data_IF_068371761856
#
_entry.id   IF_068371761856
#
_cell.length_a   1.000
_cell.length_b   1.000
_cell.length_c   1.000
_cell.angle_alpha   90.00
_cell.angle_beta   90.00
_cell.angle_gamma   90.00
#
_symmetry.space_group_name_H-M   'P 1'
#
loop_
_entity.id
_entity.type
_entity.pdbx_description
1 polymer ?
#
# COMPACT_ATOMS: atom_id res chain seq x y z
N UNK A 1 -27.84 3.96 53.24
CA UNK A 1 -27.74 5.17 52.64
C UNK A 1 -27.00 5.32 51.48
N UNK A 2 -27.71 4.66 50.40
CA UNK A 2 -26.93 4.06 49.34
C UNK A 2 -27.44 5.51 48.02
N UNK A 3 -26.13 6.08 47.62
CA UNK A 3 -26.42 7.05 46.73
C UNK A 3 -25.85 6.91 45.40
N UNK A 4 -27.19 7.22 44.38
CA UNK A 4 -26.58 6.64 43.33
C UNK A 4 -25.73 7.43 42.85
N UNK A 5 -24.87 6.81 41.71
CA UNK A 5 -23.58 7.30 41.18
C UNK A 5 -24.14 7.47 39.35
N UNK A 6 -25.00 7.81 38.92
CA UNK A 6 -25.25 7.80 37.31
C UNK A 6 -24.35 8.71 36.56
N UNK A 7 -23.74 7.49 36.12
CA UNK A 7 -22.53 8.04 35.51
C UNK A 7 -22.94 8.62 34.31
N UNK A 8 -23.30 9.75 33.63
CA UNK A 8 -22.94 10.39 32.69
C UNK A 8 -22.46 10.02 31.64
N UNK A 9 -22.82 8.93 30.47
CA UNK A 9 -21.69 8.99 29.46
C UNK A 9 -22.06 10.37 28.76
N UNK A 10 -21.14 10.94 28.64
CA UNK A 10 -20.73 12.19 27.60
C UNK A 10 -20.27 11.37 26.35
N UNK A 11 -21.21 11.37 25.27
CA UNK A 11 -21.03 11.30 24.21
C UNK A 11 -19.90 12.42 23.42
N UNK A 12 -18.47 11.81 23.49
CA UNK A 12 -17.55 12.49 22.59
C UNK A 12 -18.56 12.82 21.17
N UNK A 13 -18.45 14.35 20.63
CA UNK A 13 -18.93 14.30 19.18
C UNK A 13 -17.71 13.54 18.83
N UNK A 14 -17.84 13.12 17.73
CA UNK A 14 -16.59 12.92 16.58
C UNK A 14 -15.48 14.37 16.46
N UNK A 15 -14.32 13.54 17.01
CA UNK A 15 -13.35 14.37 16.58
C UNK A 15 -12.70 14.65 15.22
N UNK A 16 -13.46 15.94 14.56
CA UNK A 16 -13.43 15.98 12.99
C UNK A 16 -11.86 16.03 13.24
N UNK A 17 -11.04 15.25 12.36
CA UNK A 17 -9.86 14.74 11.68
C UNK A 17 -9.48 15.69 10.79
N UNK A 18 -8.92 16.87 11.64
CA UNK A 18 -8.33 17.81 10.87
C UNK A 18 -7.44 17.67 9.92
N UNK A 19 -8.19 17.71 8.67
CA UNK A 19 -7.23 17.01 7.46
C UNK A 19 -6.32 18.38 6.97
N UNK A 20 -5.32 18.20 7.53
CA UNK A 20 -4.13 19.18 7.07
C UNK A 20 -4.89 19.83 6.21
N UNK A 21 -4.41 21.33 5.80
CA UNK A 21 -5.18 21.87 4.36
C UNK A 21 -3.67 21.79 3.25
N UNK A 22 -3.18 20.98 3.36
CA UNK A 22 -2.19 20.38 2.25
C UNK A 22 -2.83 19.26 0.87
N UNK A 23 -2.74 19.89 -0.26
CA UNK A 23 -2.78 19.28 -1.51
C UNK A 23 -4.52 18.47 -1.28
N UNK A 24 -5.43 18.56 -0.44
CA UNK A 24 -6.69 17.35 -0.38
C UNK A 24 -6.95 17.31 -1.88
N UNK A 25 -6.68 15.91 -2.38
CA UNK A 25 -6.85 14.82 -3.23
C UNK A 25 -8.45 15.08 -3.28
N UNK A 26 -9.01 16.36 -3.82
CA UNK A 26 -10.70 16.40 -4.06
C UNK A 26 -11.34 15.38 -4.61
N UNK A 27 -12.49 15.15 -4.48
CA UNK A 27 -13.31 13.99 -5.26
C UNK A 27 -13.62 15.19 -6.28
N UNK A 28 -14.18 14.10 -7.45
CA UNK A 28 -14.49 14.38 -8.71
C UNK A 28 -15.68 15.17 -8.28
N UNK A 29 -16.25 16.05 -8.77
CA UNK A 29 -17.99 16.12 -8.81
C UNK A 29 -18.99 15.72 -8.77
N UNK A 30 -19.05 14.40 -9.49
CA UNK A 30 -20.06 13.54 -9.16
C UNK A 30 -19.61 12.50 -8.03
N UNK A 31 -18.18 12.41 -7.58
CA UNK A 31 -18.03 11.37 -6.30
C UNK A 31 -18.78 12.14 -5.46
N UNK A 32 -18.66 13.98 -5.18
CA UNK A 32 -19.17 14.67 -4.25
C UNK A 32 -20.57 14.34 -4.02
N UNK A 33 -21.07 14.37 -4.88
CA UNK A 33 -22.88 14.06 -5.12
C UNK A 33 -22.93 12.51 -4.75
N UNK A 34 -22.22 11.67 -5.35
CA UNK A 34 -22.79 10.15 -4.35
C UNK A 34 -22.05 9.89 -3.15
N UNK A 35 -21.32 10.37 -3.23
CA UNK A 35 -20.78 10.48 -1.23
C UNK A 35 -21.90 11.24 -0.29
N UNK A 36 -22.33 12.55 -0.51
CA UNK A 36 -23.45 12.76 -0.09
C UNK A 36 -24.56 11.67 -0.03
N UNK A 37 -25.12 11.01 -1.11
CA UNK A 37 -25.93 10.32 -1.08
C UNK A 37 -25.98 9.28 -0.17
N UNK A 38 -24.93 8.30 -0.14
CA UNK A 38 -24.52 7.51 0.63
C UNK A 38 -24.38 7.69 1.87
N UNK A 39 -23.81 9.07 2.59
CA UNK A 39 -23.83 9.41 3.65
C UNK A 39 -24.78 9.17 4.06
N UNK A 40 -26.29 10.38 3.16
CA UNK A 40 -27.58 10.73 3.47
C UNK A 40 -28.14 8.74 4.34
N UNK A 41 -28.21 8.05 2.89
CA UNK A 41 -28.75 6.57 3.38
C UNK A 41 -28.03 5.74 4.31
N UNK A 42 -26.37 6.05 4.74
CA UNK A 42 -26.03 5.65 5.98
C UNK A 42 -26.78 5.83 7.14
N UNK A 43 -27.06 7.02 7.44
CA UNK A 43 -27.34 7.37 8.57
C UNK A 43 -29.03 6.65 8.99
N UNK A 44 -29.80 6.17 7.26
CA UNK A 44 -31.12 5.57 7.41
C UNK A 44 -31.16 4.18 7.74
N UNK A 45 -29.97 3.75 7.36
CA UNK A 45 -29.60 2.63 6.49
C UNK A 45 -29.65 1.10 8.17
N UNK A 46 -30.12 0.29 8.50
CA UNK A 46 -29.75 -0.78 9.15
C UNK A 46 -28.41 -1.55 8.83
N UNK A 47 -28.25 -1.48 7.72
CA UNK A 47 -27.18 -2.42 6.87
C UNK A 47 -26.50 -1.39 6.38
N UNK A 48 -25.23 -1.14 7.61
CA UNK A 48 -24.44 0.12 7.81
C UNK A 48 -22.91 -0.70 6.84
N UNK A 49 -22.63 -1.85 7.15
CA UNK A 49 -21.69 -2.22 6.12
C UNK A 49 -21.30 -2.34 4.92
N UNK A 50 -22.30 -2.51 4.26
CA UNK A 50 -22.44 -2.01 2.60
C UNK A 50 -22.10 -0.87 2.34
N UNK A 51 -22.69 0.61 3.21
CA UNK A 51 -22.74 1.63 2.08
C UNK A 51 -21.15 1.75 2.65
N UNK A 52 -21.26 1.45 3.91
CA UNK A 52 -19.70 1.79 4.51
C UNK A 52 -18.17 1.36 3.19
N UNK A 53 -18.56 0.66 2.51
CA UNK A 53 -17.70 -0.40 1.80
C UNK A 53 -17.73 0.35 0.79
N UNK A 54 -19.17 0.65 0.28
CA UNK A 54 -19.65 1.65 -0.68
C UNK A 54 -18.47 3.07 -1.02
N UNK A 55 -18.74 3.58 0.07
CA UNK A 55 -18.13 5.09 0.51
C UNK A 55 -16.59 4.28 0.55
N UNK A 56 -15.92 3.60 1.00
CA UNK A 56 -14.68 3.09 0.62
C UNK A 56 -14.19 3.01 -0.39
N UNK A 57 -14.78 2.33 -1.19
CA UNK A 57 -14.50 1.71 -2.74
C UNK A 57 -14.31 3.18 -3.40
N UNK A 58 -15.38 4.10 -3.60
CA UNK A 58 -15.27 5.52 -3.73
C UNK A 58 -14.12 6.35 -3.47
N UNK A 59 -13.74 6.17 -2.36
CA UNK A 59 -12.53 6.91 -1.85
C UNK A 59 -11.12 6.59 -2.21
N UNK A 60 -11.19 5.01 -2.32
CA UNK A 60 -9.78 4.19 -3.38
C UNK A 60 -10.23 4.89 -4.71
N UNK A 61 -10.80 4.53 -5.20
CA UNK A 61 -11.22 5.40 -6.77
C UNK A 61 -10.52 6.61 -7.15
N UNK A 62 -10.78 7.75 -6.24
CA UNK A 62 -10.32 8.97 -6.05
C UNK A 62 -8.91 9.14 -5.78
N UNK A 63 -8.57 8.02 -5.18
CA UNK A 63 -6.75 7.75 -4.88
C UNK A 63 -6.71 8.52 -3.56
N UNK A 64 -8.41 8.62 -2.66
CA UNK A 64 -8.28 9.44 -0.88
C UNK A 64 -8.11 8.01 -0.04
N UNK A 65 -6.95 7.86 -0.07
CA UNK A 65 -6.58 6.67 0.70
C UNK A 65 -6.78 6.20 2.06
N UNK A 66 -6.50 7.78 2.76
CA UNK A 66 -6.52 7.76 4.18
C UNK A 66 -8.17 7.33 4.65
N UNK A 67 -8.69 8.19 3.70
CA UNK A 67 -10.34 8.04 4.10
C UNK A 67 -11.19 6.70 3.93
N UNK A 68 -10.65 6.30 2.83
CA UNK A 68 -10.89 4.71 2.00
C UNK A 68 -10.57 3.98 3.53
N UNK A 69 -9.42 4.00 4.36
CA UNK A 69 -9.04 3.06 5.02
C UNK A 69 -9.55 3.29 6.18
N UNK A 70 -10.02 4.57 6.82
CA UNK A 70 -11.15 4.77 7.57
C UNK A 70 -12.36 3.79 7.59
N UNK A 71 -12.83 4.12 6.65
CA UNK A 71 -14.13 3.22 6.60
C UNK A 71 -14.00 1.95 6.40
N UNK A 72 -13.12 1.46 5.55
CA UNK A 72 -12.65 -0.10 6.15
C UNK A 72 -12.19 -0.54 7.15
N UNK A 73 -11.66 0.34 8.32
CA UNK A 73 -11.58 0.02 9.43
C UNK A 73 -12.74 0.45 10.28
N UNK A 74 -13.84 0.94 10.16
CA UNK A 74 -14.84 1.08 10.48
C UNK A 74 -15.46 -0.59 10.32
N UNK A 75 -15.61 -1.26 9.27
CA UNK A 75 -16.61 -2.07 9.07
C UNK A 75 -15.43 -3.32 9.20
N UNK A 76 -13.90 -3.68 9.83
CA UNK A 76 -13.09 -4.62 10.33
C UNK A 76 -13.61 -4.33 11.46
N UNK A 77 -13.71 -3.48 12.20
CA UNK A 77 -14.29 -2.63 14.14
C UNK A 77 -15.31 -3.73 14.19
N UNK A 78 -16.80 -3.31 13.12
CA UNK A 78 -18.10 -4.03 13.56
C UNK A 78 -18.15 -5.37 13.15
N UNK A 79 -17.21 -5.78 12.30
CA UNK A 79 -17.26 -7.39 11.29
C UNK A 79 -15.48 -7.52 11.49
N UNK A 80 -14.85 -8.07 12.84
CA UNK A 80 -13.46 -8.71 12.81
C UNK A 80 -12.92 -9.50 11.73
N UNK A 81 -12.34 -9.29 10.68
CA UNK A 81 -12.33 -10.72 9.83
C UNK A 81 -10.32 -10.29 9.06
N UNK A 82 -10.06 -11.58 8.86
CA UNK A 82 -8.78 -11.42 7.49
C UNK A 82 -8.91 -10.04 6.41
N UNK A 83 -10.09 -10.74 5.75
CA UNK A 83 -10.21 -9.47 4.74
C UNK A 83 -10.62 -8.45 4.57
N UNK A 84 -11.47 -7.97 6.28
CA UNK A 84 -11.54 -6.52 6.77
C UNK A 84 -10.65 -5.60 6.28
N UNK A 85 -9.54 -6.50 7.96
CA UNK A 85 -8.62 -5.83 8.30
C UNK A 85 -7.26 -5.86 7.13
N UNK A 86 -7.09 -6.29 6.07
CA UNK A 86 -6.53 -6.50 4.99
C UNK A 86 -6.58 -4.98 4.37
N UNK A 87 -8.35 -5.11 3.59
CA UNK A 87 -8.68 -3.71 2.68
C UNK A 87 -8.39 -2.26 4.13
N UNK A 88 -8.43 -2.54 5.02
CA UNK A 88 -8.02 -1.63 6.11
C UNK A 88 -6.37 -0.87 5.68
N UNK A 89 -5.90 -1.95 5.94
CA UNK A 89 -4.36 -1.74 5.82
C UNK A 89 -3.79 -1.73 4.17
N UNK A 90 -4.28 -2.42 3.23
CA UNK A 90 -3.74 -1.93 2.09
C UNK A 90 -4.18 -0.53 2.09
N UNK A 91 -5.33 0.19 2.33
CA UNK A 91 -6.02 1.64 2.21
C UNK A 91 -4.67 2.31 2.90
N UNK A 92 -4.39 2.46 3.91
CA UNK A 92 -3.87 2.75 4.65
C UNK A 92 -2.41 3.38 4.45
N UNK A 93 -1.72 1.97 3.37
CA UNK A 93 -0.37 1.41 3.42
C UNK A 93 -0.53 2.20 1.87
N UNK A 94 -1.18 2.36 0.93
CA UNK A 94 -1.46 3.19 -0.34
C UNK A 94 -1.32 4.57 0.12
N UNK A 95 -2.33 4.94 0.84
CA UNK A 95 -2.25 6.60 1.69
C UNK A 95 -1.04 6.86 2.37
N UNK A 96 -0.15 6.03 3.16
CA UNK A 96 0.88 5.92 3.44
C UNK A 96 2.31 6.32 2.43
N UNK A 97 2.34 5.90 1.22
CA UNK A 97 3.31 5.93 -0.10
C UNK A 97 2.82 7.09 -0.95
N UNK A 98 1.53 7.57 -1.00
CA UNK A 98 1.55 8.66 -1.55
C UNK A 98 1.28 9.80 -0.89
N UNK A 99 1.58 9.71 0.61
CA UNK A 99 1.36 10.95 1.36
C UNK A 99 2.88 12.16 1.39
N UNK A 100 2.71 13.24 1.23
CA UNK A 100 3.59 14.08 1.09
C UNK A 100 4.03 15.19 2.35
N UNK A 101 3.24 14.47 2.96
CA UNK A 101 3.80 15.18 4.42
C UNK A 101 3.83 14.37 5.76
N UNK A 102 5.70 14.76 6.69
CA UNK A 102 5.90 13.59 7.42
C UNK A 102 4.64 12.93 8.14
N UNK A 103 3.85 13.72 8.88
CA UNK A 103 2.69 13.71 9.97
C UNK A 103 1.88 12.57 9.49
N UNK A 104 1.42 12.89 8.15
CA UNK A 104 0.56 12.27 7.65
C UNK A 104 0.73 11.07 7.17
N UNK A 105 2.14 11.12 6.85
CA UNK A 105 3.12 9.65 6.72
C UNK A 105 3.10 8.50 8.05
N UNK A 106 3.71 9.21 9.36
CA UNK A 106 3.63 8.57 10.30
C UNK A 106 2.22 8.32 10.84
N UNK A 107 1.23 8.94 10.61
CA UNK A 107 -0.43 8.35 10.88
C UNK A 107 -0.69 7.48 10.26
N UNK A 108 -0.79 7.45 8.46
CA UNK A 108 -0.85 6.32 8.06
C UNK A 108 0.02 4.66 7.67
N UNK A 109 0.99 5.24 8.56
CA UNK A 109 1.90 3.54 8.30
C UNK A 109 1.46 3.09 9.51
N UNK A 110 1.39 4.27 10.77
CA UNK A 110 0.66 3.33 12.25
C UNK A 110 -0.78 2.57 12.13
N UNK A 111 -1.89 3.64 11.01
CA UNK A 111 -2.69 2.98 10.83
C UNK A 111 -2.51 1.42 10.32
N UNK A 112 -1.47 1.18 8.82
CA UNK A 112 -1.37 0.20 7.90
C UNK A 112 -0.87 -0.60 9.02
N UNK A 113 0.14 -0.84 10.11
CA UNK A 113 0.90 -1.58 10.85
C UNK A 113 -0.21 -1.93 11.82
N UNK A 114 -0.85 -1.36 12.53
CA UNK A 114 -2.04 -1.33 13.65
C UNK A 114 -3.31 -2.68 12.47
N UNK A 115 -4.07 -2.55 11.64
CA UNK A 115 -4.53 -3.70 10.71
C UNK A 115 -4.04 -4.60 10.28
N UNK A 116 -2.61 -5.14 9.47
CA UNK A 116 -2.39 -5.75 9.33
C UNK A 116 -1.37 -6.75 11.15
N UNK A 117 -1.27 -6.49 12.17
CA UNK A 117 -1.62 -6.86 13.13
C UNK A 117 -2.41 -7.26 13.64
N UNK A 118 -4.09 -6.99 13.13
CA UNK A 118 -4.89 -7.71 13.24
C UNK A 118 -5.39 -8.79 12.99
N UNK A 119 -4.72 -8.64 10.94
CA UNK A 119 -4.71 -9.78 10.02
C UNK A 119 -3.83 -10.91 10.99
N UNK A 120 -2.73 -10.52 11.22
CA UNK A 120 -1.71 -11.85 11.58
C UNK A 120 -1.97 -12.58 12.90
N UNK A 121 -3.13 -11.78 13.82
CA UNK A 121 -3.64 -12.04 14.45
C UNK A 121 -4.68 -13.14 14.36
N UNK A 122 -4.96 -13.04 13.72
CA UNK A 122 -6.30 -13.78 13.07
C UNK A 122 -5.59 -15.11 11.87
N UNK A 123 -4.39 -14.47 11.46
CA UNK A 123 -4.02 -15.19 10.50
C UNK A 123 -2.30 -15.41 9.92
N UNK A 124 -1.98 -15.86 11.41
CA UNK A 124 -0.40 -15.86 11.94
C UNK A 124 0.86 -15.90 10.37
N UNK A 125 0.01 -16.71 9.12
CA UNK A 125 0.50 -17.25 8.30
C UNK A 125 0.66 -16.36 6.95
N UNK A 126 -0.78 -15.16 7.24
CA UNK A 126 -0.58 -14.15 5.97
C UNK A 126 0.47 -13.96 5.60
N UNK A 127 1.26 -14.09 4.04
CA UNK A 127 1.86 -13.86 3.76
C UNK A 127 1.89 -12.01 3.51
N UNK A 128 0.83 -11.60 3.03
CA UNK A 128 0.59 -10.55 2.38
C UNK A 128 0.67 -9.30 3.60
N UNK A 129 0.20 -9.56 4.49
CA UNK A 129 0.25 -8.70 5.75
C UNK A 129 1.89 -9.10 6.55
N UNK A 130 2.28 -9.96 6.00
CA UNK A 130 3.51 -9.76 6.99
C UNK A 130 4.43 -8.82 5.80
N UNK A 131 4.57 -9.10 4.80
CA UNK A 131 5.20 -8.37 3.58
C UNK A 131 5.03 -7.01 3.81
N UNK A 132 3.64 -6.50 3.50
CA UNK A 132 3.56 -4.98 3.75
C UNK A 132 3.30 -4.42 5.18
N UNK A 133 3.71 -5.68 6.41
CA UNK A 133 3.80 -5.01 7.70
C UNK A 133 5.51 -4.91 7.40
N UNK A 134 6.23 -5.58 6.98
CA UNK A 134 8.10 -5.47 6.81
C UNK A 134 8.03 -3.93 5.85
N UNK A 135 7.29 -4.18 4.75
CA UNK A 135 7.41 -2.38 4.02
C UNK A 135 7.06 -1.12 4.82
N UNK A 136 6.17 -1.39 6.12
CA UNK A 136 6.08 -0.28 6.55
C UNK A 136 7.20 0.13 7.92
N UNK A 137 8.07 -0.77 8.09
CA UNK A 137 8.96 -0.68 9.09
C UNK A 137 10.42 -0.24 7.75
N UNK A 138 10.34 0.24 6.78
CA UNK A 138 11.32 1.32 5.52
C UNK A 138 11.51 2.14 5.76
N UNK A 139 12.72 3.09 5.88
CA UNK A 139 12.48 4.59 6.47
C UNK A 139 11.75 4.64 8.07
N UNK A 140 11.48 3.84 8.94
CA UNK A 140 11.40 3.98 10.07
C UNK A 140 13.27 3.57 11.20
N UNK A 141 13.11 4.32 12.33
CA UNK A 141 14.24 3.64 13.33
C UNK A 141 14.67 2.25 13.10
N UNK A 142 14.26 1.54 12.75
CA UNK A 142 13.49 -0.46 12.34
C UNK A 142 14.02 -0.90 10.98
N UNK A 143 15.46 -0.34 10.12
CA UNK A 143 15.06 -0.69 8.61
C UNK A 143 15.20 -2.47 8.90
N UNK A 144 16.00 -2.20 9.18
CA UNK A 144 16.90 -4.42 9.43
C UNK A 144 15.67 -5.23 9.61
N UNK A 145 14.44 -4.50 10.23
CA UNK A 145 13.22 -5.43 10.73
C UNK A 145 12.45 -5.72 9.80
N UNK A 146 12.56 -4.55 8.44
CA UNK A 146 12.26 -5.25 7.34
C UNK A 146 12.78 -6.19 6.87
N UNK A 147 13.77 -6.06 6.14
CA UNK A 147 14.81 -7.09 6.06
C UNK A 147 14.45 -8.47 6.32
N UNK A 148 14.53 -8.72 7.82
CA UNK A 148 14.05 -9.90 8.68
C UNK A 148 12.80 -10.40 8.17
N UNK A 149 11.69 -9.92 8.37
CA UNK A 149 10.44 -10.10 8.33
C UNK A 149 10.01 -10.90 6.80
N UNK A 150 11.19 -10.09 5.96
CA UNK A 150 11.10 -10.52 4.34
C UNK A 150 11.55 -11.95 4.28
N UNK A 151 12.37 -12.05 4.81
CA UNK A 151 13.14 -13.11 4.75
C UNK A 151 12.32 -14.18 5.46
N UNK A 152 11.29 -13.79 6.55
CA UNK A 152 11.28 -15.03 6.85
C UNK A 152 9.70 -15.29 6.40
N UNK A 153 9.30 -14.30 5.61
CA UNK A 153 8.22 -14.61 4.36
C UNK A 153 8.96 -15.77 3.52
N UNK A 154 9.95 -15.60 3.04
CA UNK A 154 10.63 -16.34 2.24
C UNK A 154 11.55 -17.36 2.26
N UNK A 155 11.13 -17.63 3.44
CA UNK A 155 11.13 -19.03 4.25
C UNK A 155 10.17 -19.94 4.33
N UNK A 156 9.34 -19.32 4.13
CA UNK A 156 8.31 -20.03 4.52
C UNK A 156 7.52 -20.00 2.87
N UNK A 157 7.57 -19.39 2.05
CA UNK A 157 7.19 -19.02 0.82
C UNK A 157 8.41 -18.93 -0.62
N UNK A 158 9.19 -19.75 -0.30
CA UNK A 158 10.70 -19.07 -1.73
C UNK A 158 10.06 -18.44 -2.99
N UNK A 159 9.30 -18.64 -3.71
CA UNK A 159 8.84 -18.38 -4.55
C UNK A 159 7.42 -16.86 -4.38
N UNK A 160 7.15 -16.61 -3.50
CA UNK A 160 6.55 -15.10 -3.15
C UNK A 160 7.28 -14.25 -3.73
N UNK A 161 6.41 -13.77 -4.46
CA UNK A 161 6.88 -12.61 -5.62
C UNK A 161 7.24 -11.29 -5.02
N UNK A 162 5.69 -10.85 -3.90
CA UNK A 162 6.16 -9.65 -3.08
C UNK A 162 6.90 -9.34 -2.42
N UNK A 163 7.64 -10.48 -1.97
CA UNK A 163 8.72 -10.27 -0.86
C UNK A 163 9.94 -10.14 -1.52
N UNK A 164 10.08 -10.75 -3.00
CA UNK A 164 11.15 -10.86 -3.81
C UNK A 164 11.31 -9.12 -4.14
N UNK A 165 10.19 -9.39 -4.89
CA UNK A 165 9.97 -7.87 -5.22
C UNK A 165 10.64 -6.74 -4.33
N UNK A 166 10.12 -6.51 -3.08
CA UNK A 166 10.15 -5.89 -1.86
C UNK A 166 12.10 -5.90 -1.41
N UNK A 167 12.55 -6.99 -1.69
CA UNK A 167 13.85 -7.27 -1.47
C UNK A 167 14.71 -6.23 -2.72
N UNK A 168 14.08 -6.73 -3.41
CA UNK A 168 14.85 -6.41 -4.51
C UNK A 168 14.93 -4.37 -4.45
N UNK A 169 13.67 -4.34 -4.53
CA UNK A 169 13.70 -2.58 -4.37
C UNK A 169 14.89 -1.97 -3.14
N UNK A 170 14.29 -2.69 -1.58
CA UNK A 170 15.62 -2.49 -0.94
C UNK A 170 16.86 -2.26 -1.25
N UNK A 171 17.39 -3.54 -2.20
CA UNK A 171 19.03 -3.48 -2.71
C UNK A 171 19.19 -2.49 -3.63
N UNK A 172 17.80 -1.92 -4.33
CA UNK A 172 18.66 -0.76 -5.31
C UNK A 172 18.32 0.16 -4.30
N UNK A 173 17.69 1.19 -3.04
CA UNK A 173 17.83 1.57 -2.12
C UNK A 173 18.99 1.58 -1.56
N UNK A 174 19.42 0.83 -1.40
CA UNK A 174 20.92 0.71 -0.87
C UNK A 174 21.90 0.19 -1.37
N UNK A 175 22.29 0.60 -2.80
CA UNK A 175 23.06 0.37 -4.38
C UNK A 175 23.79 -1.00 -3.91
N UNK A 176 22.93 -1.70 -3.52
CA UNK A 176 23.21 -3.48 -4.04
C UNK A 176 23.04 -3.99 -5.40
N UNK A 177 23.31 -2.78 -6.66
CA UNK A 177 22.51 -3.39 -7.71
C UNK A 177 22.72 -4.84 -7.98
N UNK A 178 23.97 -5.15 -7.75
CA UNK A 178 24.03 -6.97 -7.77
C UNK A 178 22.47 -7.64 -7.22
N UNK A 179 22.58 -8.00 -6.19
CA UNK A 179 21.72 -8.22 -5.16
C UNK A 179 20.27 -7.90 -6.04
N UNK A 180 20.09 -6.41 -6.09
CA UNK A 180 18.53 -6.18 -6.73
C UNK A 180 18.84 -6.83 -8.13
N UNK A 181 19.70 -6.79 -8.59
CA UNK A 181 19.25 -7.64 -10.18
C UNK A 181 19.09 -8.96 -10.31
N UNK A 182 20.02 -9.98 -9.18
CA UNK A 182 19.47 -11.33 -9.09
C UNK A 182 18.33 -11.45 -8.57
N UNK A 183 18.10 -10.58 -7.50
CA UNK A 183 16.26 -10.68 -7.11
C UNK A 183 15.25 -10.72 -8.25
N UNK A 184 15.60 -9.74 -9.42
CA UNK A 184 14.58 -9.45 -10.32
C UNK A 184 14.51 -10.43 -11.37
N UNK A 185 15.98 -11.31 -11.22
CA UNK A 185 15.60 -11.87 -12.09
C UNK A 185 15.34 -13.44 -12.08
N UNK A 186 15.13 -13.61 -10.60
CA UNK A 186 14.13 -14.89 -9.83
C UNK A 186 12.96 -14.32 -9.91
N UNK A 187 12.80 -13.30 -9.85
CA UNK A 187 10.86 -13.35 -9.98
C UNK A 187 11.34 -13.29 -11.47
N UNK A 188 11.74 -13.29 -12.57
CA UNK A 188 11.70 -13.53 -14.35
C UNK A 188 11.64 -15.02 -14.20
N UNK A 189 12.35 -15.76 -13.56
CA UNK A 189 12.17 -17.20 -13.48
C UNK A 189 10.73 -17.61 -12.87
N UNK A 190 10.39 -17.08 -11.61
CA UNK A 190 8.80 -17.51 -11.87
C UNK A 190 7.69 -17.08 -12.85
N UNK A 191 7.49 -15.44 -13.14
CA UNK A 191 6.60 -15.13 -13.56
C UNK A 191 7.81 -14.09 -14.60
N UNK A 192 8.02 -14.30 -16.17
CA UNK A 192 9.19 -14.13 -17.14
C UNK A 192 7.95 -13.16 -17.60
N UNK A 193 6.76 -13.08 -17.51
CA UNK A 193 5.80 -11.56 -17.90
C UNK A 193 6.00 -10.46 -17.08
N UNK A 194 6.55 -10.16 -16.06
CA UNK A 194 6.62 -9.36 -14.90
C UNK A 194 7.07 -8.14 -15.12
N UNK A 195 6.23 -7.00 -15.25
CA UNK A 195 6.77 -5.58 -16.03
C UNK A 195 7.62 -5.08 -14.88
N UNK A 196 6.87 -5.22 -13.75
CA UNK A 196 8.11 -4.35 -12.44
C UNK A 196 9.52 -4.82 -12.22
N UNK A 197 9.24 -6.71 -12.56
CA UNK A 197 10.66 -7.28 -12.27
C UNK A 197 11.84 -6.85 -13.50
N UNK A 198 10.88 -7.12 -15.18
CA UNK A 198 11.76 -6.24 -16.02
C UNK A 198 12.34 -5.04 -15.79
N UNK A 199 11.82 -4.04 -15.35
CA UNK A 199 12.16 -2.68 -15.32
C UNK A 199 12.95 -2.85 -14.00
N UNK A 200 13.22 -3.43 -13.42
CA UNK A 200 14.02 -3.69 -11.75
C UNK A 200 15.11 -3.67 -12.11
N UNK A 201 15.48 -4.87 -12.56
CA UNK A 201 16.83 -5.58 -13.37
C UNK A 201 17.24 -5.01 -14.23
N UNK A 202 16.17 -3.90 -15.49
CA UNK A 202 17.13 -3.00 -16.20
C UNK A 202 17.95 -2.15 -15.57
N UNK A 203 17.12 -1.24 -14.53
CA UNK A 203 17.70 -0.19 -13.61
C UNK A 203 19.24 -0.30 -12.71
N UNK A 204 19.02 -1.76 -12.31
CA UNK A 204 19.59 -2.48 -11.48
C UNK A 204 20.89 -2.56 -12.60
N UNK A 205 20.67 -3.16 -13.90
CA UNK A 205 21.91 -3.08 -14.85
C UNK A 205 22.49 -1.94 -15.39
N UNK A 206 21.47 -0.94 -15.44
CA UNK A 206 22.46 0.62 -16.03
C UNK A 206 23.74 1.35 -14.87
N UNK A 207 22.75 1.03 -13.44
CA UNK A 207 23.44 1.18 -12.40
C UNK A 207 25.16 0.08 -12.30
N UNK A 208 25.04 -0.87 -12.79
CA UNK A 208 26.32 -1.99 -12.92
C UNK A 208 27.25 -1.44 -14.33
N UNK A 209 26.44 -0.61 -14.98
CA UNK A 209 26.99 -0.06 -16.35
C UNK A 209 26.96 -0.88 -17.68
N UNK A 210 25.87 -2.11 -17.40
CA UNK A 210 25.67 -3.14 -18.58
C UNK A 210 24.30 -2.48 -19.51
N UNK A 211 25.36 -1.66 -19.83
CA UNK A 211 23.89 -0.54 -20.60
C UNK A 211 23.09 -1.53 -21.61
N UNK A 212 23.70 -2.76 -22.26
CA UNK A 212 23.19 -3.60 -23.49
C UNK A 212 21.94 -4.09 -23.47
N UNK A 213 22.79 -4.82 -22.09
CA UNK A 213 21.42 -5.75 -21.62
C UNK A 213 20.11 -5.20 -20.94
N UNK A 214 20.19 -4.07 -20.17
CA UNK A 214 19.42 -2.97 -19.59
C UNK A 214 18.55 -2.70 -20.93
N UNK A 215 19.39 -2.13 -21.74
CA UNK A 215 18.19 -1.86 -23.19
C UNK A 215 17.49 -2.66 -23.79
N UNK A 216 17.77 -3.85 -24.03
CA UNK A 216 17.20 -5.23 -24.05
C UNK A 216 15.51 -5.69 -23.52
N UNK A 217 15.85 -5.27 -21.99
CA UNK A 217 14.73 -5.44 -21.05
C UNK A 217 13.57 -4.42 -21.06
N UNK A 218 13.96 -3.13 -21.79
CA UNK A 218 13.30 -1.74 -21.41
C UNK A 218 12.31 -1.82 -23.13
N UNK A 219 13.32 -2.31 -24.08
CA UNK A 219 12.71 -2.27 -25.30
C UNK A 219 11.91 -3.65 -25.28
N UNK A 220 11.85 -4.21 -24.29
CA UNK A 220 10.65 -5.42 -24.56
C UNK A 220 9.34 -5.54 -23.55
N UNK A 221 10.02 -4.60 -22.66
CA UNK A 221 8.73 -3.69 -22.05
C UNK A 221 7.58 -3.07 -22.57
N UNK A 222 8.42 -2.48 -23.42
CA UNK A 222 7.46 -1.44 -24.92
C UNK A 222 6.39 -1.87 -25.38
N UNK A 223 6.96 -3.23 -26.01
CA UNK A 223 6.16 -4.10 -26.32
C UNK A 223 4.86 -4.75 -26.23
N UNK A 224 4.98 -4.43 -24.33
CA UNK A 224 3.38 -5.24 -23.40
C UNK A 224 2.53 -3.92 -23.24
N UNK A 225 1.56 -4.33 -22.99
CA UNK A 225 0.52 -2.99 -22.97
C UNK A 225 0.58 -2.18 -21.93
N UNK A 226 1.65 -1.17 -21.57
CA UNK A 226 2.00 -0.33 -20.62
C UNK A 226 1.14 0.99 -20.59
N UNK A 227 1.22 1.96 -19.52
CA UNK A 227 0.37 2.98 -19.83
C UNK A 227 1.37 4.09 -20.37
N UNK A 228 0.93 5.56 -20.50
CA UNK A 228 1.70 6.34 -21.49
C UNK A 228 2.86 6.81 -20.33
N UNK A 229 2.47 7.28 -19.34
CA UNK A 229 3.66 7.52 -18.46
C UNK A 229 4.62 6.80 -18.61
N UNK A 230 4.70 5.59 -17.95
CA UNK A 230 5.34 4.28 -18.08
C UNK A 230 6.03 4.45 -19.50
N UNK A 231 5.59 4.63 -20.46
CA UNK A 231 6.15 4.35 -21.76
C UNK A 231 6.88 5.78 -22.44
N UNK A 232 6.90 6.94 -21.86
CA UNK A 232 7.21 7.90 -21.77
C UNK A 232 8.62 7.70 -21.17
N UNK A 233 8.77 7.47 -19.88
CA UNK A 233 9.77 7.31 -19.10
C UNK A 233 10.78 6.63 -19.67
N UNK A 234 10.47 5.14 -19.95
CA UNK A 234 11.18 4.08 -20.72
C UNK A 234 12.08 4.75 -22.22
N UNK A 235 11.21 5.40 -22.58
CA UNK A 235 12.06 5.89 -23.34
C UNK A 235 13.06 7.02 -23.53
N UNK A 236 12.76 8.18 -22.61
CA UNK A 236 13.69 8.67 -21.60
C UNK A 236 14.74 8.24 -21.45
N UNK A 237 14.70 7.07 -20.66
CA UNK A 237 15.86 6.53 -20.31
C UNK A 237 16.86 5.56 -21.27
N UNK A 238 16.16 5.02 -22.56
CA UNK A 238 16.42 4.35 -23.09
C UNK A 238 17.53 5.65 -24.19
N UNK A 239 16.79 6.76 -24.62
CA UNK A 239 17.59 7.90 -24.95
C UNK A 239 18.85 8.50 -24.27
N UNK A 240 18.81 8.27 -22.98
CA UNK A 240 19.70 8.52 -21.99
C UNK A 240 21.16 7.34 -21.88
N UNK A 241 20.37 6.27 -22.68
CA UNK A 241 21.67 5.70 -22.60
C UNK A 241 22.54 5.24 -23.71
N UNK A 242 22.20 6.44 -24.84
CA UNK A 242 23.19 6.32 -25.76
C UNK A 242 24.47 6.55 -25.77
#
# INVERSE_FOLDING_TARGET
>A
VVKDVAQTVQESKPDSVKASKEAAHKLSRDSEKLLVSLQAKLIASASKNELLKEIAELYSKESVFDSAGFYFEKIALSKPSVENWTLAGDAYFQGFNLALSPSNMEFLVEKARAAYNKVLALQPADLHAKTNLAMSYVGSDAPMKAITMLREVLDQEPKYIPAIMSLGGLSMQSNQYEKAASRFQNVLQIDPTNVNAKLGLAYSLIELGKKPDAKALLNDVLKQNIDAVMKDEITKTLNSLK
#
